data_IF_120587896321
#
_entry.id   IF_120587896321
#
_cell.length_a   1.000
_cell.length_b   1.000
_cell.length_c   1.000
_cell.angle_alpha   90.00
_cell.angle_beta   90.00
_cell.angle_gamma   90.00
#
_symmetry.space_group_name_H-M   'P 1'
#
loop_
_entity.id
_entity.type
_entity.pdbx_description
1 polymer ?
#
# COMPACT_ATOMS: atom_id res chain seq x y z
N UNK A 1 -14.72 52.27 -16.81
CA UNK A 1 -14.09 51.84 -15.73
C UNK A 1 -14.21 49.91 -15.60
N UNK A 2 -13.75 49.34 -14.84
CA UNK A 2 -13.49 48.11 -14.54
C UNK A 2 -13.68 47.60 -13.32
N UNK A 3 -14.69 46.74 -12.43
CA UNK A 3 -14.52 46.43 -10.84
C UNK A 3 -14.09 45.00 -10.80
N UNK A 4 -13.50 44.63 -10.64
CA UNK A 4 -12.99 43.02 -10.69
C UNK A 4 -13.28 43.05 -8.65
N UNK A 5 -14.02 42.15 -8.22
CA UNK A 5 -14.27 41.00 -7.44
C UNK A 5 -13.32 40.03 -7.08
N UNK A 6 -13.14 39.83 -6.18
CA UNK A 6 -12.00 38.67 -5.54
C UNK A 6 -12.68 38.17 -3.98
N UNK A 7 -13.11 36.66 -4.14
CA UNK A 7 -13.81 36.10 -3.18
C UNK A 7 -12.17 34.85 -1.86
N UNK A 8 -12.79 34.69 -1.29
CA UNK A 8 -11.79 33.77 -0.45
C UNK A 8 -12.37 32.56 -0.45
N UNK A 9 -11.31 31.89 -0.70
CA UNK A 9 -12.48 30.06 -0.33
C UNK A 9 -13.14 29.84 0.54
N UNK A 10 -14.26 29.10 -0.01
CA UNK A 10 -15.41 28.79 1.23
C UNK A 10 -15.07 27.57 1.82
N UNK A 11 -14.22 27.36 3.17
CA UNK A 11 -14.31 25.88 3.47
C UNK A 11 -14.88 25.64 4.14
N UNK A 12 -16.72 25.88 4.19
CA UNK A 12 -17.87 25.64 4.86
C UNK A 12 -18.35 24.42 4.02
N UNK A 13 -19.31 23.30 3.96
CA UNK A 13 -20.20 23.13 3.40
C UNK A 13 -21.49 23.44 3.19
N UNK A 14 -21.21 24.48 3.12
CA UNK A 14 -22.72 25.73 3.04
C UNK A 14 -22.45 26.60 2.75
N UNK A 15 -23.74 27.04 1.39
CA UNK A 15 -23.70 28.01 1.11
C UNK A 15 -23.07 29.68 1.23
N UNK A 16 -22.71 30.83 0.83
CA UNK A 16 -22.70 32.07 1.17
C UNK A 16 -22.85 32.95 0.59
N UNK A 17 -23.46 33.77 0.86
CA UNK A 17 -23.95 34.91 -0.23
C UNK A 17 -23.47 36.57 0.24
N UNK A 18 -23.22 37.31 -0.43
CA UNK A 18 -22.98 38.94 -0.40
C UNK A 18 -23.92 39.83 -1.27
N UNK A 19 -24.38 41.13 -0.64
CA UNK A 19 -24.58 41.86 -1.61
C UNK A 19 -23.41 43.47 -1.68
N UNK A 20 -23.36 43.31 -3.19
CA UNK A 20 -22.52 44.80 -3.40
C UNK A 20 -23.53 45.47 -3.78
N UNK A 21 -23.74 46.81 -3.66
CA UNK A 21 -24.06 48.05 -3.76
C UNK A 21 -23.66 48.68 -4.28
N UNK A 22 -23.71 49.69 -5.52
CA UNK A 22 -23.02 50.46 -6.76
C UNK A 22 -24.53 51.51 -6.83
N UNK A 23 -23.62 52.54 -6.36
CA UNK A 23 -24.67 53.72 -6.46
C UNK A 23 -23.65 54.90 -6.85
N UNK A 24 -24.33 56.11 -7.62
CA UNK A 24 -23.80 57.23 -8.23
C UNK A 24 -25.39 58.49 -7.57
N UNK A 25 -24.65 59.21 -7.87
CA UNK A 25 -25.31 60.52 -7.22
C UNK A 25 -26.41 60.65 -8.57
N UNK A 26 -27.70 60.83 -8.41
CA UNK A 26 -29.11 61.22 -9.28
C UNK A 26 -29.37 59.94 -9.97
N UNK A 27 -29.04 58.66 -9.81
CA UNK A 27 -29.33 57.09 -10.27
C UNK A 27 -29.30 56.74 -9.50
N UNK A 28 -30.34 55.23 -9.42
CA UNK A 28 -30.59 54.56 -8.76
C UNK A 28 -30.05 53.44 -7.98
N UNK A 29 -29.46 52.80 -7.05
CA UNK A 29 -28.50 51.63 -6.61
C UNK A 29 -28.96 50.33 -7.32
N UNK A 30 -27.78 49.84 -8.24
CA UNK A 30 -27.50 48.93 -8.33
C UNK A 30 -27.15 47.47 -7.27
N UNK A 31 -27.98 46.49 -7.05
CA UNK A 31 -27.55 45.37 -6.07
C UNK A 31 -26.90 44.32 -6.95
N UNK A 32 -25.74 43.78 -6.49
CA UNK A 32 -25.51 42.59 -6.95
C UNK A 32 -25.09 41.52 -6.18
N UNK A 33 -26.11 40.48 -6.40
CA UNK A 33 -25.59 39.46 -5.48
C UNK A 33 -24.74 38.56 -5.69
N UNK A 34 -23.09 38.33 -4.73
CA UNK A 34 -22.44 37.30 -5.21
C UNK A 34 -22.61 35.96 -4.28
N UNK A 35 -23.15 35.08 -4.58
CA UNK A 35 -22.97 33.62 -4.10
C UNK A 35 -22.11 32.76 -4.31
N UNK A 36 -21.35 32.05 -3.52
CA UNK A 36 -19.70 31.32 -3.49
C UNK A 36 -20.60 29.99 -2.95
N UNK A 37 -21.09 28.70 -3.67
CA UNK A 37 -20.99 27.51 -3.32
C UNK A 37 -20.08 26.71 -2.04
N UNK A 38 -20.63 26.08 -0.57
CA UNK A 38 -19.85 25.41 -0.16
C UNK A 38 -18.69 24.52 -1.20
N UNK A 39 -17.98 24.05 -0.19
CA UNK A 39 -16.88 22.60 -0.43
C UNK A 39 -17.92 21.50 -0.46
N UNK A 40 -17.86 20.60 -1.39
CA UNK A 40 -18.11 19.48 -1.50
C UNK A 40 -18.20 18.75 -0.12
N UNK A 41 -19.30 18.02 0.39
CA UNK A 41 -19.29 17.58 1.74
C UNK A 41 -19.51 16.13 1.29
N UNK A 42 -17.78 15.28 1.60
CA UNK A 42 -17.62 14.16 1.37
C UNK A 42 -18.35 13.11 2.15
N UNK A 43 -19.25 12.50 1.56
CA UNK A 43 -19.69 11.39 2.35
C UNK A 43 -19.08 10.54 2.14
N UNK A 44 -18.59 9.82 3.51
CA UNK A 44 -18.33 8.10 3.42
C UNK A 44 -19.29 7.78 2.45
N UNK A 45 -18.66 6.94 1.78
CA UNK A 45 -19.46 5.48 0.85
C UNK A 45 -20.18 4.62 1.75
N UNK A 46 -21.73 4.32 1.70
CA UNK A 46 -22.02 2.74 2.59
C UNK A 46 -21.17 2.01 2.04
N UNK A 47 -21.03 1.59 2.80
CA UNK A 47 -20.03 0.02 2.55
C UNK A 47 -20.94 -1.27 3.02
N UNK A 48 -21.61 -2.07 2.36
CA UNK A 48 -22.01 -3.50 2.65
C UNK A 48 -21.14 -4.61 3.88
N UNK A 49 -21.76 -4.61 5.51
CA UNK A 49 -21.03 -5.31 6.27
C UNK A 49 -20.43 -6.42 5.97
N UNK A 50 -18.91 -6.54 5.70
CA UNK A 50 -18.46 -7.84 5.34
C UNK A 50 -17.16 -8.35 6.39
N UNK A 51 -16.75 -9.09 6.54
CA UNK A 51 -15.36 -9.58 7.30
C UNK A 51 -14.49 -8.85 6.90
N UNK A 52 -14.07 -8.29 5.82
CA UNK A 52 -12.97 -7.79 5.63
C UNK A 52 -13.20 -5.93 5.98
N UNK A 53 -13.83 -5.63 5.77
CA UNK A 53 -14.63 -4.31 6.51
C UNK A 53 -14.55 -4.08 7.95
N UNK A 54 -14.93 -4.98 8.51
CA UNK A 54 -14.98 -5.45 10.14
C UNK A 54 -13.21 -5.01 10.25
N UNK A 55 -12.27 -6.17 9.74
CA UNK A 55 -10.86 -6.53 10.20
C UNK A 55 -10.57 -5.00 9.67
N UNK A 56 -10.70 -4.03 8.46
CA UNK A 56 -9.94 -2.86 8.60
C UNK A 56 -10.20 -2.30 9.68
N UNK A 57 -11.66 -1.90 10.16
CA UNK A 57 -12.14 -0.96 11.53
C UNK A 57 -10.95 -1.48 12.67
N UNK A 58 -10.98 -2.99 13.08
CA UNK A 58 -9.90 -2.99 13.64
C UNK A 58 -8.60 -2.69 13.99
N UNK A 59 -8.35 -2.35 12.59
CA UNK A 59 -6.53 -2.31 12.53
C UNK A 59 -6.35 -0.63 12.72
N UNK A 60 -7.71 0.23 13.55
CA UNK A 60 -7.55 1.68 13.56
C UNK A 60 -6.24 2.30 12.70
N UNK A 61 -5.68 3.13 13.77
CA UNK A 61 -4.82 4.06 13.60
C UNK A 61 -3.05 3.31 13.18
N UNK A 62 -2.82 3.53 11.75
CA UNK A 62 -1.39 2.60 11.26
C UNK A 62 -0.23 3.76 11.56
N UNK A 63 1.07 2.78 11.29
CA UNK A 63 1.63 3.77 11.22
C UNK A 63 3.12 2.72 10.29
N UNK A 64 3.85 3.46 9.35
CA UNK A 64 4.18 2.97 8.91
C UNK A 64 6.07 2.93 9.15
N UNK A 65 6.68 2.08 9.55
CA UNK A 65 8.13 1.96 9.61
C UNK A 65 8.65 1.92 8.70
N UNK A 66 8.45 3.24 8.36
CA UNK A 66 9.45 3.57 6.76
C UNK A 66 11.15 3.81 6.72
N UNK A 67 11.72 3.97 5.97
CA UNK A 67 12.87 3.55 5.56
C UNK A 67 14.23 3.20 6.79
N UNK A 68 13.37 1.82 7.09
CA UNK A 68 13.78 0.81 7.83
C UNK A 68 14.14 0.07 6.57
N UNK A 69 13.16 -1.43 7.07
CA UNK A 69 13.56 -2.67 6.74
C UNK A 69 14.07 -2.65 4.63
N UNK A 70 12.79 -1.51 4.29
CA UNK A 70 12.74 -0.94 3.11
C UNK A 70 13.88 -0.73 2.44
N UNK A 71 14.96 0.16 3.14
CA UNK A 71 16.32 0.73 3.06
C UNK A 71 17.14 -0.37 2.03
N UNK A 72 17.88 -0.05 1.12
CA UNK A 72 18.51 -0.01 0.36
C UNK A 72 19.74 0.47 -0.51
N UNK A 73 21.16 0.32 -1.00
CA UNK A 73 21.75 0.72 -1.38
C UNK A 73 22.53 -0.26 -1.97
N UNK A 74 22.90 0.04 -3.31
CA UNK A 74 23.87 -0.10 -4.90
C UNK A 74 23.29 -2.01 -4.61
N UNK A 75 21.55 -2.21 -4.59
CA UNK A 75 21.17 -3.26 -4.68
C UNK A 75 21.32 -4.33 -4.00
N UNK A 76 21.32 -4.00 -2.38
CA UNK A 76 21.55 -4.11 -1.45
C UNK A 76 20.38 -3.98 -0.06
N UNK A 77 19.73 -4.41 0.76
CA UNK A 77 19.00 -4.31 1.10
C UNK A 77 19.52 -3.84 3.19
N UNK A 78 19.44 -2.99 3.19
CA UNK A 78 19.98 -2.63 5.00
C UNK A 78 18.90 -2.09 6.08
N UNK A 79 18.52 -2.44 7.14
CA UNK A 79 17.69 -1.75 7.73
C UNK A 79 18.25 -0.44 8.49
N UNK A 80 19.22 -0.01 8.11
CA UNK A 80 19.85 1.38 8.66
C UNK A 80 20.81 2.26 7.34
N UNK A 81 20.80 1.44 6.64
CA UNK A 81 21.10 2.47 5.06
C UNK A 81 21.06 3.86 4.39
N UNK A 82 19.45 3.82 4.80
CA UNK A 82 18.64 5.49 5.01
C UNK A 82 18.45 6.22 6.25
N UNK A 83 19.66 5.31 7.17
CA UNK A 83 20.17 6.89 8.01
C UNK A 83 19.51 6.79 9.96
N UNK A 84 18.08 5.51 9.57
CA UNK A 84 17.46 5.20 10.88
C UNK A 84 18.28 4.27 11.91
N UNK A 85 18.17 3.95 12.71
CA UNK A 85 18.76 2.77 13.74
C UNK A 85 18.19 1.85 13.79
N UNK A 86 19.05 0.58 13.98
CA UNK A 86 17.83 -0.62 14.65
C UNK A 86 17.04 -0.35 15.10
N UNK A 87 15.65 -1.12 14.48
CA UNK A 87 14.56 -1.24 15.30
C UNK A 87 15.01 -1.65 16.51
N UNK A 88 13.96 -1.53 17.49
CA UNK A 88 14.19 -1.96 19.23
C UNK A 88 12.66 -2.44 19.41
N UNK A 89 12.39 -3.00 20.42
CA UNK A 89 11.24 -3.39 21.75
C UNK A 89 11.06 -1.69 21.95
N UNK A 90 11.35 -1.22 22.68
CA UNK A 90 11.00 0.90 22.92
C UNK A 90 10.45 1.52 22.24
N UNK A 91 11.03 1.00 20.60
CA UNK A 91 10.32 1.45 19.10
C UNK A 91 8.77 0.96 19.37
N UNK A 92 8.20 0.03 19.29
CA UNK A 92 6.88 -0.47 19.15
C UNK A 92 6.27 -0.39 20.54
N UNK A 93 7.14 -0.26 21.28
CA UNK A 93 6.27 0.20 22.77
C UNK A 93 5.72 1.51 22.32
N UNK A 94 6.61 2.46 22.35
CA UNK A 94 6.27 3.96 22.18
C UNK A 94 5.06 4.17 20.90
N UNK A 95 5.65 3.26 19.74
CA UNK A 95 4.21 3.58 18.57
C UNK A 95 2.83 3.22 19.49
N UNK A 96 2.98 2.22 20.18
CA UNK A 96 1.83 1.45 21.03
C UNK A 96 1.24 2.80 22.02
N UNK A 97 2.28 3.22 22.88
CA UNK A 97 1.66 3.78 23.46
C UNK A 97 1.32 5.32 23.19
N UNK A 98 2.10 5.53 21.71
CA UNK A 98 1.14 7.14 20.98
C UNK A 98 -0.45 6.88 20.57
N UNK A 99 -0.78 5.62 20.92
CA UNK A 99 -2.27 5.32 20.74
C UNK A 99 -2.14 4.41 19.03
N UNK A 100 -1.16 4.39 18.56
CA UNK A 100 -1.66 3.40 17.52
C UNK A 100 -1.68 1.61 17.72
N UNK A 101 -2.60 1.24 16.98
CA UNK A 101 -3.09 -0.34 16.60
C UNK A 101 -2.41 -1.15 15.89
N UNK A 102 -2.14 -0.27 14.63
CA UNK A 102 -1.23 -1.11 13.72
C UNK A 102 0.06 -0.61 13.32
N UNK A 103 1.12 -1.31 13.10
CA UNK A 103 2.58 -0.80 12.09
C UNK A 103 2.77 -1.81 10.43
N UNK A 104 2.71 -1.32 9.83
CA UNK A 104 3.34 -1.26 8.20
C UNK A 104 4.73 -1.30 8.83
N UNK A 105 5.05 -2.74 8.20
CA UNK A 105 6.76 -2.95 8.40
C UNK A 105 7.48 -3.12 6.85
N UNK A 106 7.61 -2.11 6.10
CA UNK A 106 8.10 -2.15 4.41
C UNK A 106 9.67 -2.92 4.37
N UNK A 107 9.49 -3.95 3.98
CA UNK A 107 10.66 -4.67 3.71
C UNK A 107 10.76 -4.99 2.30
N UNK A 108 11.92 -4.72 2.12
CA UNK A 108 12.85 -4.71 0.80
C UNK A 108 13.95 -5.88 0.84
N UNK A 109 13.71 -7.08 -0.03
CA UNK A 109 14.46 -8.47 -0.19
C UNK A 109 15.74 -8.35 -0.69
N UNK A 110 15.54 -7.39 -1.92
CA UNK A 110 16.68 -7.02 -2.92
C UNK A 110 18.43 -7.31 -1.96
N UNK A 111 18.86 -8.11 -2.52
CA UNK A 111 20.51 -8.61 -1.95
C UNK A 111 20.38 -9.35 -1.25
N UNK A 112 19.35 -10.00 -1.02
CA UNK A 112 19.26 -11.14 0.20
C UNK A 112 18.46 -12.31 -0.29
N UNK A 113 18.16 -12.45 -1.61
CA UNK A 113 17.59 -13.56 -2.00
C UNK A 113 18.87 -14.01 -3.46
N UNK A 114 18.98 -15.27 -3.35
CA UNK A 114 20.08 -16.53 -3.84
C UNK A 114 19.35 -16.38 -5.22
N UNK A 115 20.31 -17.44 -6.08
CA UNK A 115 20.03 -17.57 -7.23
C UNK A 115 18.57 -18.64 -7.33
N UNK A 116 17.87 -18.70 -8.73
CA UNK A 116 17.16 -19.88 -9.08
C UNK A 116 17.94 -21.04 -8.93
N UNK A 117 16.76 -22.54 -8.89
CA UNK A 117 15.31 -21.85 -8.71
C UNK A 117 14.79 -22.21 -7.20
N UNK A 118 15.75 -22.16 -6.53
CA UNK A 118 15.65 -22.00 -4.90
C UNK A 118 14.92 -20.58 -4.33
N UNK A 119 15.87 -19.31 -4.77
CA UNK A 119 15.42 -17.97 -4.63
C UNK A 119 15.72 -17.97 -2.93
N UNK A 120 16.98 -18.83 -2.43
CA UNK A 120 16.70 -19.03 -1.14
C UNK A 120 16.97 -17.63 -0.38
N UNK A 121 16.48 -16.75 1.01
CA UNK A 121 16.46 -15.64 1.38
C UNK A 121 17.53 -15.96 2.31
N UNK A 122 18.30 -15.30 2.81
CA UNK A 122 19.35 -15.26 3.43
C UNK A 122 19.07 -15.25 4.58
N UNK A 123 19.02 -16.37 5.80
CA UNK A 123 18.55 -16.81 7.08
C UNK A 123 18.93 -15.42 7.67
N UNK A 124 19.66 -14.13 7.81
CA UNK A 124 19.96 -13.67 8.83
C UNK A 124 19.29 -12.54 8.45
N UNK A 125 18.93 -12.28 7.13
CA UNK A 125 17.60 -10.87 7.50
C UNK A 125 16.41 -11.50 7.56
N UNK A 126 15.88 -12.69 7.20
CA UNK A 126 14.54 -13.32 7.27
C UNK A 126 14.91 -13.51 9.09
N UNK A 127 15.73 -14.07 10.02
CA UNK A 127 15.73 -13.62 11.49
C UNK A 127 15.32 -12.51 11.71
N UNK A 128 16.10 -11.45 10.94
CA UNK A 128 15.90 -10.39 11.95
C UNK A 128 14.63 -9.61 11.33
N UNK A 129 14.21 -9.80 10.78
CA UNK A 129 12.62 -9.13 10.19
C UNK A 129 11.63 -10.06 10.84
N UNK A 130 12.08 -11.52 11.17
CA UNK A 130 11.03 -12.01 12.18
C UNK A 130 10.84 -11.24 13.68
N UNK A 131 12.36 -11.12 13.89
CA UNK A 131 12.50 -10.58 15.50
C UNK A 131 11.93 -9.44 15.44
N UNK A 132 11.57 -8.69 14.35
CA UNK A 132 11.40 -7.27 14.42
C UNK A 132 9.09 -7.25 14.58
N UNK A 133 8.85 -7.85 14.01
CA UNK A 133 7.51 -8.84 13.49
C UNK A 133 7.26 -9.04 15.00
N UNK A 134 8.24 -10.11 16.21
CA UNK A 134 7.84 -10.03 17.36
C UNK A 134 7.78 -9.31 18.32
N UNK A 135 8.86 -7.99 17.87
CA UNK A 135 8.67 -6.88 19.00
C UNK A 135 7.05 -6.31 18.71
N UNK A 136 6.50 -5.92 17.61
CA UNK A 136 5.22 -5.30 17.83
C UNK A 136 4.14 -6.20 18.25
N UNK A 137 4.20 -7.56 17.67
CA UNK A 137 3.48 -8.59 18.61
C UNK A 137 3.73 -8.57 20.01
N UNK A 138 4.75 -8.46 20.77
CA UNK A 138 4.56 -7.90 22.11
C UNK A 138 4.14 -6.74 22.51
N UNK A 139 4.27 -5.64 21.85
CA UNK A 139 3.50 -4.73 21.97
C UNK A 139 2.36 -4.71 21.59
N UNK A 140 1.60 -5.95 21.11
CA UNK A 140 0.15 -5.78 21.21
C UNK A 140 -0.57 -4.77 20.00
N UNK A 141 0.60 -4.51 18.95
CA UNK A 141 0.27 -4.13 17.83
C UNK A 141 -0.18 -4.98 16.50
N UNK A 142 -0.55 -4.98 15.90
CA UNK A 142 -1.18 -5.45 14.63
C UNK A 142 -0.13 -5.21 13.54
N UNK A 143 0.05 -6.16 12.71
CA UNK A 143 1.58 -5.95 11.87
C UNK A 143 1.23 -6.24 10.28
N UNK A 144 1.29 -5.26 9.46
CA UNK A 144 1.54 -5.43 8.05
C UNK A 144 2.60 -5.54 7.37
N UNK A 145 3.21 -6.57 7.13
CA UNK A 145 4.47 -6.92 6.37
C UNK A 145 4.30 -7.36 4.49
N UNK A 146 5.39 -6.68 3.70
CA UNK A 146 5.08 -6.71 2.68
C UNK A 146 6.47 -7.23 1.92
N UNK A 147 6.45 -7.10 0.48
CA UNK A 147 7.80 -6.45 -0.34
C UNK A 147 8.17 -5.06 -0.76
N UNK A 148 8.60 -4.47 -0.44
CA UNK A 148 8.44 -2.79 -1.10
C UNK A 148 9.37 -2.12 -1.99
N UNK A 149 10.59 -2.42 -2.13
CA UNK A 149 11.39 -1.92 -3.19
C UNK A 149 12.13 -3.22 -4.26
N UNK A 150 10.88 -3.96 -4.28
CA UNK A 150 11.83 -5.33 -5.06
C UNK A 150 11.17 -5.16 -6.25
N UNK A 151 10.01 -3.93 -6.55
CA UNK A 151 9.33 -3.29 -7.85
C UNK A 151 10.38 -2.93 -8.36
N UNK A 152 10.65 -2.91 -9.75
CA UNK A 152 11.50 -2.33 -11.00
C UNK A 152 11.03 -1.21 -11.32
N UNK A 153 11.85 -0.31 -10.75
CA UNK A 153 11.37 1.34 -11.55
C UNK A 153 12.16 1.78 -12.36
N UNK A 154 12.76 0.38 -13.69
CA UNK A 154 14.01 0.10 -14.52
C UNK A 154 15.33 0.48 -13.76
N UNK A 155 15.94 -0.21 -12.59
CA UNK A 155 16.59 -0.40 -11.73
C UNK A 155 17.36 -1.75 -11.73
N UNK A 156 16.69 -2.81 -12.30
CA UNK A 156 17.15 -3.82 -12.64
C UNK A 156 16.61 -4.77 -11.45
N UNK A 157 15.70 -4.38 -10.91
CA UNK A 157 14.90 -5.12 -9.97
C UNK A 157 13.96 -6.44 -9.91
N UNK A 158 13.90 -7.66 -9.45
CA UNK A 158 13.39 -8.54 -10.09
C UNK A 158 11.84 -8.66 -10.14
N UNK A 159 11.22 -7.79 -9.40
CA UNK A 159 9.54 -7.70 -10.21
C UNK A 159 9.56 -6.66 -10.94
N UNK A 160 9.77 -7.54 -12.05
CA UNK A 160 9.76 -6.72 -13.35
C UNK A 160 8.58 -6.91 -13.87
N UNK A 161 7.75 -5.62 -14.21
CA UNK A 161 7.12 -5.07 -14.26
C UNK A 161 6.53 -5.34 -15.78
N UNK A 162 7.26 -4.39 -16.53
CA UNK A 162 7.91 -4.11 -17.52
C UNK A 162 8.12 -4.96 -18.36
N UNK A 163 9.04 -6.17 -18.33
CA UNK A 163 9.53 -7.63 -18.41
C UNK A 163 8.57 -8.23 -19.03
N UNK A 164 7.37 -8.35 -17.83
CA UNK A 164 6.55 -9.57 -17.61
C UNK A 164 5.20 -9.05 -18.66
N UNK A 165 4.88 -7.81 -18.83
CA UNK A 165 4.21 -7.35 -20.15
C UNK A 165 4.77 -7.30 -20.97
N UNK A 166 6.26 -7.45 -21.62
CA UNK A 166 6.59 -7.50 -22.77
C UNK A 166 7.20 -9.13 -23.18
N UNK A 167 6.99 -9.78 -22.13
CA UNK A 167 7.33 -11.31 -22.38
C UNK A 167 6.52 -12.11 -21.19
N UNK A 168 6.06 -13.56 -22.15
CA UNK A 168 5.38 -14.36 -21.34
C UNK A 168 6.90 -15.05 -20.58
N UNK A 169 7.70 -15.73 -20.93
CA UNK A 169 8.16 -16.33 -20.38
C UNK A 169 9.36 -15.82 -19.14
N UNK A 170 9.58 -13.82 -18.91
CA UNK A 170 9.94 -13.22 -18.24
C UNK A 170 8.93 -13.40 -17.07
N UNK A 171 7.42 -12.99 -17.78
CA UNK A 171 6.39 -13.67 -16.44
C UNK A 171 6.44 -14.66 -16.17
N UNK A 172 6.79 -15.85 -16.31
CA UNK A 172 6.59 -17.37 -15.85
C UNK A 172 7.76 -17.37 -15.25
N UNK A 173 9.22 -16.82 -15.65
CA UNK A 173 10.49 -16.57 -14.26
C UNK A 173 10.18 -16.00 -12.89
N UNK A 174 9.35 -14.87 -13.16
CA UNK A 174 8.73 -14.09 -12.19
C UNK A 174 8.17 -14.40 -11.33
N UNK A 175 6.71 -15.17 -11.61
CA UNK A 175 6.04 -15.79 -11.22
C UNK A 175 6.22 -16.84 -10.16
N UNK A 176 7.36 -17.47 -10.72
CA UNK A 176 8.15 -18.81 -9.97
C UNK A 176 9.02 -18.00 -8.99
N UNK A 177 9.98 -17.20 -8.48
CA UNK A 177 10.19 -16.27 -8.03
C UNK A 177 9.09 -15.76 -6.82
N UNK A 178 8.51 -15.31 -7.21
CA UNK A 178 7.46 -14.37 -6.43
C UNK A 178 6.87 -15.74 -5.13
N UNK A 179 6.44 -17.00 -6.19
CA UNK A 179 6.33 -18.16 -5.65
C UNK A 179 7.20 -18.50 -4.59
N UNK A 180 8.19 -18.53 -4.85
CA UNK A 180 9.18 -18.82 -3.87
C UNK A 180 9.40 -18.07 -2.77
N UNK A 181 9.70 -17.03 -2.66
CA UNK A 181 10.22 -15.89 -1.80
C UNK A 181 9.14 -15.81 -1.17
N UNK A 182 7.66 -15.80 -1.28
CA UNK A 182 6.46 -15.45 -0.34
C UNK A 182 6.39 -17.22 -0.22
N UNK A 183 6.55 -18.21 -0.36
CA UNK A 183 6.12 -19.28 0.26
C UNK A 183 7.14 -19.17 1.10
N UNK A 184 8.88 -19.13 1.14
CA UNK A 184 9.49 -18.64 2.33
C UNK A 184 9.37 -17.70 3.18
N UNK A 185 8.65 -16.15 3.05
CA UNK A 185 8.17 -15.13 4.20
C UNK A 185 7.41 -16.35 4.51
N UNK A 186 5.91 -16.80 3.46
CA UNK A 186 5.14 -17.25 4.60
C UNK A 186 5.59 -18.78 5.81
N UNK A 187 6.08 -19.37 5.41
CA UNK A 187 6.41 -20.71 5.86
C UNK A 187 7.31 -20.24 7.45
N UNK A 188 8.28 -18.82 7.03
CA UNK A 188 8.66 -18.51 8.11
C UNK A 188 7.71 -18.01 9.40
N UNK A 189 6.68 -17.12 8.98
CA UNK A 189 5.60 -16.53 9.62
C UNK A 189 4.44 -16.95 10.09
N UNK A 190 4.78 -18.53 10.01
CA UNK A 190 3.18 -19.39 9.87
C UNK A 190 3.08 -19.99 10.98
N UNK A 191 3.92 -19.28 12.17
CA UNK A 191 3.67 -19.53 14.06
C UNK A 191 2.40 -17.87 14.23
N UNK A 192 3.16 -17.28 13.48
CA UNK A 192 2.31 -16.22 13.71
C UNK A 192 0.82 -16.02 14.04
N UNK A 193 0.14 -15.42 15.09
CA UNK A 193 -1.46 -15.61 14.72
C UNK A 193 -1.94 -14.13 13.96
N UNK A 194 -3.59 -14.22 14.15
CA UNK A 194 -4.18 -13.39 13.27
C UNK A 194 -3.92 -11.62 13.49
N UNK A 195 -2.51 -11.40 14.47
CA UNK A 195 -2.51 -9.64 14.32
C UNK A 195 -1.14 -9.52 13.43
N UNK A 196 -0.52 -10.34 12.14
CA UNK A 196 0.01 -10.52 11.30
C UNK A 196 -0.95 -10.48 10.06
N UNK A 197 -0.37 -9.65 9.15
CA UNK A 197 -1.08 -9.82 8.21
C UNK A 197 0.09 -9.69 6.59
N UNK A 198 -0.11 -10.00 5.40
CA UNK A 198 0.79 -10.26 4.43
C UNK A 198 0.58 -9.64 3.25
N UNK A 199 1.19 -8.99 3.11
CA UNK A 199 0.75 -7.72 1.55
C UNK A 199 1.85 -8.33 0.63
N UNK A 200 1.18 -8.51 -0.80
CA UNK A 200 2.18 -8.96 -1.84
C UNK A 200 3.27 -8.42 -2.47
N UNK A 201 2.78 -6.79 -2.76
CA UNK A 201 3.83 -5.72 -3.66
C UNK A 201 3.32 -4.27 -2.23
N UNK A 202 4.43 -3.43 -2.80
CA UNK A 202 4.11 -2.14 -2.86
C UNK A 202 3.57 -1.10 -4.05
N UNK A 203 4.23 -1.08 -4.94
CA UNK A 203 4.08 -0.13 -6.12
C UNK A 203 4.44 -0.33 -6.97
N UNK A 204 3.78 -1.79 -7.52
CA UNK A 204 3.86 -2.06 -9.10
C UNK A 204 3.62 -0.99 -10.36
N UNK A 205 4.84 -0.42 -10.77
CA UNK A 205 4.64 0.16 -11.78
C UNK A 205 5.29 -0.39 -13.61
N UNK A 206 4.78 0.29 -14.27
CA UNK A 206 5.16 -0.02 -15.94
C UNK A 206 6.18 0.74 -16.23
N UNK A 207 7.11 0.81 -16.31
CA UNK A 207 8.46 1.48 -17.56
C UNK A 207 8.41 2.66 -16.53
N UNK A 208 8.46 2.61 -15.34
CA UNK A 208 8.61 3.68 -14.37
C UNK A 208 7.49 5.27 -14.22
N UNK A 209 5.94 4.17 -15.07
CA UNK A 209 5.18 5.87 -15.43
C UNK A 209 3.69 5.37 -14.53
N UNK A 210 3.55 6.26 -13.17
CA UNK A 210 2.92 6.18 -12.28
C UNK A 210 1.65 6.47 -12.84
N UNK A 211 1.33 7.27 -13.43
CA UNK A 211 -0.39 7.48 -14.43
C UNK A 211 -0.70 6.93 -15.97
N UNK A 212 0.33 6.41 -16.36
CA UNK A 212 -0.09 6.23 -18.25
C UNK A 212 -0.98 5.36 -18.50
N UNK A 213 -1.76 5.39 -19.18
CA UNK A 213 -2.67 4.63 -19.98
C UNK A 213 -2.12 3.33 -21.02
N UNK A 214 -0.81 3.59 -21.20
CA UNK A 214 -0.30 2.66 -21.61
C UNK A 214 -0.55 1.47 -21.56
N UNK A 215 -0.94 0.05 -22.42
CA UNK A 215 -1.23 -1.14 -21.58
C UNK A 215 -1.89 -1.36 -20.52
N UNK A 216 -2.69 -0.68 -20.30
CA UNK A 216 -3.51 -0.28 -18.74
C UNK A 216 -4.01 -2.01 -18.32
N UNK A 217 -5.04 -1.92 -19.21
CA UNK A 217 -5.63 -3.66 -18.94
C UNK A 217 -4.29 -4.69 -18.96
N UNK A 218 -3.56 -5.22 -19.98
CA UNK A 218 -2.63 -5.73 -19.82
C UNK A 218 -1.55 -6.20 -18.85
N UNK A 219 -0.98 -4.70 -17.85
CA UNK A 219 -0.36 -4.40 -16.84
C UNK A 219 -1.25 -5.07 -15.95
N UNK A 220 -2.25 -4.63 -15.57
CA UNK A 220 -3.19 -4.67 -14.53
C UNK A 220 -3.60 -6.30 -14.13
N UNK A 221 -3.48 -7.02 -15.47
CA UNK A 221 -3.60 -8.06 -15.52
C UNK A 221 -2.71 -8.71 -15.59
N UNK A 222 -1.23 -8.46 -15.37
CA UNK A 222 -0.27 -9.40 -14.84
C UNK A 222 -0.11 -8.82 -13.57
N UNK A 223 -0.41 -7.88 -12.72
CA UNK A 223 -0.83 -7.51 -11.41
C UNK A 223 -1.52 -8.53 -11.17
N UNK A 224 -2.78 -8.72 -11.17
CA UNK A 224 -3.57 -9.78 -10.91
C UNK A 224 -2.89 -10.78 -10.91
N UNK A 225 -2.44 -11.84 -11.99
CA UNK A 225 -1.87 -12.48 -11.98
C UNK A 225 -0.39 -12.99 -10.54
N UNK A 226 -0.09 -12.36 -10.61
CA UNK A 226 0.89 -12.23 -9.31
C UNK A 226 0.33 -12.34 -8.05
N UNK A 227 -0.65 -11.19 -8.01
CA UNK A 227 -1.21 -11.33 -6.41
C UNK A 227 -2.37 -12.63 -6.39
N UNK A 228 -2.15 -13.48 -7.31
CA UNK A 228 -3.18 -14.60 -7.17
C UNK A 228 -2.09 -15.98 -6.84
N UNK A 229 -0.58 -16.08 -7.32
CA UNK A 229 0.36 -16.56 -7.42
C UNK A 229 1.13 -16.32 -5.57
N UNK A 230 0.95 -14.86 -5.30
CA UNK A 230 1.35 -14.97 -4.24
C UNK A 230 -0.18 -15.73 -3.08
N UNK A 231 -1.22 -15.15 -2.93
CA UNK A 231 -2.19 -16.37 -2.19
C UNK A 231 -1.94 -17.23 -2.54
N UNK A 232 -1.78 -17.88 -3.54
CA UNK A 232 -1.63 -19.92 -3.61
C UNK A 232 -0.57 -19.95 -2.65
N UNK A 233 0.77 -19.32 -2.88
CA UNK A 233 2.16 -19.47 -2.19
C UNK A 233 1.92 -19.36 -0.91
N UNK A 234 1.18 -18.68 -0.14
CA UNK A 234 1.25 -18.59 1.30
C UNK A 234 0.27 -19.48 1.81
N UNK A 235 -1.71 -19.54 1.07
CA UNK A 235 -2.11 -20.70 1.62
C UNK A 235 -1.67 -21.99 1.40
N UNK A 236 -0.62 -22.06 0.68
CA UNK A 236 -0.17 -23.58 0.64
C UNK A 236 0.48 -23.95 1.77
N UNK A 237 0.95 -23.21 2.43
CA UNK A 237 1.73 -23.57 4.00
C UNK A 237 1.03 -24.00 4.67
N UNK A 238 -0.11 -23.66 4.92
CA UNK A 238 -1.17 -24.20 5.63
C UNK A 238 -0.93 -23.39 7.50
N UNK A 239 -1.19 -24.20 8.27
CA UNK A 239 -1.58 -23.60 9.45
C UNK A 239 -2.48 -22.20 9.91
N UNK A 240 -1.72 -21.29 10.33
CA UNK A 240 -2.42 -19.98 10.60
C UNK A 240 -2.41 -19.14 9.21
N UNK A 241 -1.46 -19.12 8.16
CA UNK A 241 -1.87 -18.75 7.23
C UNK A 241 -2.52 -19.45 5.86
N UNK A 242 -2.89 -20.30 6.43
CA UNK A 242 -4.57 -21.18 5.96
C UNK A 242 -5.86 -19.90 6.23
N UNK A 243 -5.80 -19.20 6.92
CA UNK A 243 -6.58 -18.17 7.11
C UNK A 243 -6.21 -16.68 7.82
N UNK A 244 -4.74 -16.34 7.10
CA UNK A 244 -4.23 -15.15 7.68
C UNK A 244 -4.90 -14.14 6.76
N UNK A 245 -4.87 -13.29 6.92
CA UNK A 245 -5.35 -12.06 6.25
C UNK A 245 -4.39 -11.39 5.11
N UNK A 246 -4.33 -11.43 3.71
CA UNK A 246 -3.91 -11.36 2.78
C UNK A 246 -3.60 -9.73 2.20
N UNK A 247 -2.91 -9.08 2.02
CA UNK A 247 -3.08 -7.67 1.26
C UNK A 247 -3.09 -7.61 -0.16
N UNK A 248 -3.55 -7.19 -1.19
CA UNK A 248 -3.11 -7.41 -2.83
C UNK A 248 -3.36 -5.85 -3.16
N UNK A 249 -2.44 -5.32 -3.43
CA UNK A 249 -2.40 -3.81 -4.53
C UNK A 249 -2.78 -4.17 -5.55
N UNK A 250 -3.46 -2.52 -6.27
CA UNK A 250 -3.33 -2.50 -7.77
C UNK A 250 -1.98 -1.69 -7.91
N UNK A 251 -2.09 -1.74 -9.56
CA UNK A 251 -1.22 -0.86 -10.23
C UNK A 251 -0.56 0.83 -9.38
N UNK A 252 0.43 0.88 -9.52
CA UNK A 252 0.78 2.01 -8.16
C UNK A 252 0.21 2.32 -7.23
N UNK A 253 -0.27 0.94 -6.76
CA UNK A 253 -1.42 1.58 -5.02
C UNK A 253 -2.32 2.01 -5.60
N UNK A 254 -2.74 2.60 -6.38
CA UNK A 254 -3.51 3.90 -6.74
C UNK A 254 -4.75 3.50 -7.19
N UNK A 255 -5.89 4.48 -6.64
CA UNK A 255 -7.45 4.04 -6.71
C UNK A 255 -7.83 4.25 -7.86
N UNK A 256 -7.11 4.87 -9.17
CA UNK A 256 -7.67 4.86 -10.07
C UNK A 256 -7.62 3.81 -11.11
N UNK A 257 -6.45 2.97 -10.51
CA UNK A 257 -6.73 1.33 -11.00
C UNK A 257 -7.37 0.15 -10.80
N UNK A 258 -8.13 0.99 -9.52
CA UNK A 258 -9.13 -0.13 -8.84
C UNK A 258 -9.89 -0.92 -9.87
N UNK A 259 -10.50 -0.55 -10.61
CA UNK A 259 -11.47 -1.04 -11.79
C UNK A 259 -10.94 -1.97 -12.35
N UNK A 260 -9.68 -2.10 -12.59
CA UNK A 260 -9.04 -3.23 -13.39
C UNK A 260 -8.28 -3.91 -12.45
N UNK A 261 -8.52 -4.18 -11.16
CA UNK A 261 -8.09 -5.12 -10.25
C UNK A 261 -9.21 -6.11 -10.13
N UNK A 262 -8.70 -7.44 -10.10
CA UNK A 262 -9.56 -8.88 -9.99
C UNK A 262 -9.06 -9.22 -8.67
N UNK A 263 -9.92 -9.30 -7.53
CA UNK A 263 -9.39 -10.02 -6.26
C UNK A 263 -9.28 -11.62 -6.27
N UNK A 264 -7.96 -11.74 -5.77
CA UNK A 264 -7.63 -12.98 -6.28
C UNK A 264 -8.84 -14.00 -5.58
N UNK A 265 -8.87 -15.32 -6.40
CA UNK A 265 -9.06 -16.53 -5.76
C UNK A 265 -8.64 -16.82 -4.23
N UNK A 266 -9.68 -16.34 -2.95
CA UNK A 266 -8.81 -17.14 -2.04
C UNK A 266 -10.23 -18.60 -1.08
N UNK A 267 -9.53 -19.74 -0.78
CA UNK A 267 -10.45 -20.17 0.31
C UNK A 267 -10.55 -19.90 1.41
N UNK A 268 -10.18 -18.77 1.80
CA UNK A 268 -10.08 -18.44 3.09
C UNK A 268 -11.29 -17.15 3.35
N UNK A 269 -11.60 -16.81 2.32
CA UNK A 269 -12.21 -15.18 2.18
C UNK A 269 -12.19 -14.28 2.75
N UNK A 270 -10.12 -14.13 3.10
CA UNK A 270 -9.65 -12.74 3.91
C UNK A 270 -8.86 -12.42 2.81
N UNK A 271 -9.21 -11.67 1.68
CA UNK A 271 -8.22 -11.14 1.33
C UNK A 271 -8.41 -9.36 0.82
N UNK A 272 -7.22 -8.97 1.49
CA UNK A 272 -8.04 -7.17 1.53
C UNK A 272 -7.24 -6.43 0.15
N UNK A 273 -7.79 -5.34 0.11
CA UNK A 273 -7.27 -4.17 -0.62
C UNK A 273 -6.59 -2.92 -0.14
#
# INVERSE_FOLDING_TARGET
>A
MTVSLTVSANNSTSERSADLTVSAKGADAIVIKVTQPGKEEIVDPTLDDNTALARTKELGLGWNMGNHFDAFYNGVSSETVWGNPKATQATFNGVKAAGFTTVRIPVTWLGHIGDAPNYTIEKAWMDRVYEVVGYAENAGLNVILNTHHDEDHNEGHWQNLANAVDSEEANTQIKAEIAAVWGQIAEKFKDKGEFLMLESFNELIYKSEWYSSSNTEKRCAVINEWNQVFVDAVRATGGNNATRWLGVPGYAASPNFLKYLTVPEDPANKTML
#
